data_IF_057683393516
#
_entry.id   IF_057683393516
#
_cell.length_a   1.000
_cell.length_b   1.000
_cell.length_c   1.000
_cell.angle_alpha   90.00
_cell.angle_beta   90.00
_cell.angle_gamma   90.00
#
_symmetry.space_group_name_H-M   'P 1'
#
loop_
_entity.id
_entity.type
_entity.pdbx_description
1 polymer ?
#
# COMPACT_ATOMS: atom_id res chain seq x y z
N UNK A 1 -15.82 67.41 -24.14
CA UNK A 1 -16.39 66.05 -23.48
C UNK A 1 -16.02 64.44 -25.09
N UNK A 2 -15.58 64.26 -24.22
CA UNK A 2 -15.04 62.74 -24.78
C UNK A 2 -15.19 61.44 -24.10
N UNK A 3 -16.17 61.08 -24.42
CA UNK A 3 -16.60 59.61 -23.47
C UNK A 3 -15.06 58.57 -22.82
N UNK A 4 -15.30 58.62 -21.59
CA UNK A 4 -14.29 57.35 -21.14
C UNK A 4 -14.34 55.89 -22.27
N UNK A 5 -13.40 55.34 -22.31
CA UNK A 5 -12.92 54.06 -22.57
C UNK A 5 -13.21 52.81 -21.69
N UNK A 6 -13.94 52.16 -21.06
CA UNK A 6 -13.62 50.86 -20.40
C UNK A 6 -13.19 50.05 -20.62
N UNK A 7 -11.85 49.85 -20.13
CA UNK A 7 -11.04 49.06 -19.78
C UNK A 7 -11.92 47.47 -19.48
N UNK A 8 -12.02 46.61 -20.54
CA UNK A 8 -12.70 45.55 -19.92
C UNK A 8 -10.76 44.23 -19.68
N UNK A 9 -11.40 44.12 -18.32
CA UNK A 9 -9.99 43.61 -17.88
C UNK A 9 -10.94 41.91 -18.11
N UNK A 10 -10.28 41.34 -19.52
CA UNK A 10 -10.28 39.73 -19.26
C UNK A 10 -9.36 39.62 -18.27
N UNK A 11 -10.71 38.90 -17.46
CA UNK A 11 -10.20 37.86 -15.86
C UNK A 11 -9.93 36.74 -17.06
N UNK A 12 -8.63 35.92 -17.09
CA UNK A 12 -7.68 34.95 -17.18
C UNK A 12 -8.58 34.23 -16.11
N UNK A 13 -9.49 33.17 -16.48
CA UNK A 13 -9.90 31.67 -15.53
C UNK A 13 -8.70 31.00 -16.29
N UNK A 14 -8.12 30.84 -14.34
CA UNK A 14 -6.84 29.67 -14.45
C UNK A 14 -7.44 28.23 -14.55
N UNK A 15 -7.32 27.94 -15.50
CA UNK A 15 -8.15 26.73 -15.87
C UNK A 15 -7.53 25.82 -14.95
N UNK A 16 -8.73 24.96 -14.09
CA UNK A 16 -8.82 24.13 -12.44
C UNK A 16 -7.74 23.41 -13.60
N UNK A 17 -6.47 22.54 -12.93
CA UNK A 17 -5.81 21.59 -13.17
C UNK A 17 -6.76 20.37 -12.81
N UNK A 18 -7.26 19.72 -13.88
CA UNK A 18 -7.68 18.25 -13.63
C UNK A 18 -7.64 17.44 -12.58
N UNK A 19 -8.33 16.77 -11.65
CA UNK A 19 -7.64 16.06 -10.45
C UNK A 19 -6.88 14.86 -11.11
N UNK A 20 -6.19 14.64 -10.27
CA UNK A 20 -5.25 13.35 -10.56
C UNK A 20 -5.08 12.39 -9.63
N UNK A 21 -4.64 11.09 -10.05
CA UNK A 21 -4.28 10.16 -9.14
C UNK A 21 -2.85 10.08 -8.62
N UNK A 22 -2.80 10.13 -7.34
CA UNK A 22 -1.37 10.22 -6.61
C UNK A 22 -1.24 8.75 -5.84
N UNK A 23 -0.37 8.24 -6.60
CA UNK A 23 0.07 6.14 -6.33
C UNK A 23 0.93 6.44 -5.41
N UNK A 24 1.30 5.86 -4.63
CA UNK A 24 2.09 5.74 -3.18
C UNK A 24 2.41 4.45 -3.27
N UNK A 25 3.62 3.75 -3.22
CA UNK A 25 4.01 2.15 -3.00
C UNK A 25 5.30 2.41 -2.24
N UNK A 26 4.87 1.72 -1.05
CA UNK A 26 6.14 1.08 -0.13
C UNK A 26 6.44 -0.59 -0.25
N UNK A 27 7.46 -0.65 -0.25
CA UNK A 27 7.95 -2.03 -0.32
C UNK A 27 8.41 -2.68 0.90
N UNK A 28 8.74 -3.63 1.52
CA UNK A 28 9.25 -4.11 2.34
C UNK A 28 11.03 -4.30 2.23
N UNK A 29 11.69 -3.69 3.92
CA UNK A 29 13.04 -3.80 3.77
C UNK A 29 13.69 -4.75 3.25
N UNK A 30 14.62 -4.04 2.15
CA UNK A 30 15.67 -5.14 2.03
C UNK A 30 15.46 -5.95 0.54
N UNK A 31 14.27 -5.07 0.06
CA UNK A 31 14.04 -5.62 -1.66
C UNK A 31 15.04 -4.41 -2.72
N UNK A 32 15.51 -4.91 -3.16
CA UNK A 32 16.36 -4.17 -4.33
C UNK A 32 15.49 -4.57 -5.27
N UNK A 33 14.98 -3.97 -6.60
CA UNK A 33 14.88 -4.43 -7.64
C UNK A 33 15.63 -5.16 -8.50
N UNK A 34 14.90 -6.04 -8.16
CA UNK A 34 15.95 -7.49 -9.54
C UNK A 34 15.33 -8.02 -10.46
N UNK A 35 16.39 -8.84 -10.84
CA UNK A 35 15.79 -9.37 -12.76
C UNK A 35 14.28 -10.23 -12.34
N UNK A 36 14.51 -11.06 -11.07
CA UNK A 36 14.02 -12.26 -10.84
C UNK A 36 13.61 -11.97 -9.52
N UNK A 37 11.90 -11.98 -9.17
CA UNK A 37 12.28 -12.34 -7.88
C UNK A 37 11.03 -11.33 -7.33
N UNK A 38 10.83 -10.21 -7.41
CA UNK A 38 10.59 -8.91 -7.29
C UNK A 38 9.35 -9.24 -6.63
N UNK A 39 8.87 -8.38 -5.76
CA UNK A 39 7.93 -8.21 -4.85
C UNK A 39 6.60 -7.79 -5.80
N UNK A 40 5.33 -8.23 -5.20
CA UNK A 40 4.24 -7.08 -5.72
C UNK A 40 4.23 -6.00 -5.83
N UNK A 41 4.85 -5.45 -4.93
CA UNK A 41 4.76 -3.72 -4.91
C UNK A 41 5.80 -3.19 -6.43
N UNK A 42 6.90 -3.94 -6.62
CA UNK A 42 7.67 -3.31 -7.51
C UNK A 42 6.75 -3.65 -8.43
N UNK A 43 6.25 -5.00 -8.75
CA UNK A 43 5.35 -5.57 -9.93
C UNK A 43 4.03 -4.74 -10.53
N UNK A 44 3.37 -4.42 -9.42
CA UNK A 44 1.93 -3.11 -9.67
C UNK A 44 3.22 -1.89 -10.00
N UNK A 45 4.04 -1.29 -9.25
CA UNK A 45 4.92 0.13 -9.88
C UNK A 45 5.08 -0.01 -11.18
N UNK A 46 5.64 -0.85 -12.07
CA UNK A 46 5.78 -1.03 -12.72
C UNK A 46 4.64 -1.26 -13.83
N UNK A 47 3.58 -1.51 -13.22
CA UNK A 47 2.07 -1.97 -14.10
C UNK A 47 1.54 -0.60 -14.23
N UNK A 48 1.53 0.77 -13.27
CA UNK A 48 0.98 1.96 -13.52
C UNK A 48 1.21 2.75 -14.69
N UNK A 49 0.13 3.34 -14.83
CA UNK A 49 0.34 4.47 -16.16
C UNK A 49 0.83 5.62 -15.46
N UNK A 50 1.86 6.36 -15.73
CA UNK A 50 2.52 7.59 -15.38
C UNK A 50 2.99 8.58 -16.18
N UNK A 51 2.74 8.58 -17.48
CA UNK A 51 3.43 9.24 -18.93
C UNK A 51 2.12 10.72 -19.22
N UNK A 52 1.03 10.03 -18.85
CA UNK A 52 -0.46 11.16 -19.20
C UNK A 52 -0.41 12.57 -18.15
N UNK A 53 0.13 12.33 -16.97
CA UNK A 53 -0.14 13.82 -16.18
C UNK A 53 -1.54 13.48 -15.15
N UNK A 54 -2.24 12.39 -15.74
CA UNK A 54 -3.55 12.32 -14.51
C UNK A 54 -3.16 11.02 -13.20
N UNK A 55 -1.95 10.40 -13.36
CA UNK A 55 -1.62 9.30 -12.49
C UNK A 55 0.06 9.97 -12.36
N UNK A 56 0.45 10.24 -11.36
CA UNK A 56 1.70 10.58 -10.44
C UNK A 56 2.24 9.42 -9.73
N UNK A 57 3.44 8.61 -9.85
CA UNK A 57 3.51 7.51 -8.55
C UNK A 57 4.79 8.13 -8.05
N UNK A 58 4.59 7.53 -6.66
CA UNK A 58 6.10 7.32 -5.79
C UNK A 58 6.06 5.47 -5.69
N UNK A 59 7.25 5.64 -5.29
CA UNK A 59 8.40 4.34 -4.71
C UNK A 59 8.93 4.79 -4.07
N UNK A 60 9.05 3.55 -3.07
CA UNK A 60 9.50 3.85 -1.36
C UNK A 60 10.52 1.99 -1.56
N UNK A 61 11.63 2.04 -1.65
CA UNK A 61 12.33 0.63 -1.48
C UNK A 61 11.99 -0.26 0.34
N UNK A 62 11.46 0.33 1.35
CA UNK A 62 11.67 0.54 2.20
C UNK A 62 13.08 0.74 3.01
N UNK A 63 13.61 0.56 4.09
CA UNK A 63 14.88 1.19 4.66
C UNK A 63 15.71 0.42 4.82
N UNK A 64 17.01 0.10 4.24
CA UNK A 64 17.68 -0.62 4.74
C UNK A 64 18.24 -0.78 5.91
N UNK A 65 18.33 -2.06 6.48
CA UNK A 65 18.28 -2.11 7.75
C UNK A 65 19.82 -2.53 8.51
N UNK A 66 20.00 -1.46 9.30
CA UNK A 66 21.29 -1.25 10.05
C UNK A 66 21.50 -2.07 10.78
N UNK A 67 22.78 -2.98 10.52
CA UNK A 67 23.07 -4.31 11.74
C UNK A 67 22.64 -3.83 13.23
N UNK A 68 22.38 -4.61 13.74
CA UNK A 68 22.18 -4.48 15.05
C UNK A 68 23.68 -4.39 15.94
N UNK A 69 24.29 -4.16 16.68
CA UNK A 69 25.47 -4.03 17.57
C UNK A 69 25.52 -5.54 18.21
N UNK A 70 25.03 -6.12 18.25
CA UNK A 70 24.86 -7.59 19.05
C UNK A 70 24.84 -8.94 18.76
N UNK A 71 24.90 -8.94 17.42
CA UNK A 71 24.79 -10.45 16.48
C UNK A 71 26.30 -10.56 16.14
N UNK A 72 27.05 -11.08 16.78
CA UNK A 72 28.35 -11.96 16.82
C UNK A 72 28.71 -12.89 15.69
N UNK A 73 27.37 -13.64 15.29
CA UNK A 73 27.42 -14.49 13.82
C UNK A 73 27.05 -13.78 12.90
N UNK A 74 27.39 -14.05 11.35
CA UNK A 74 26.83 -13.77 10.25
C UNK A 74 25.29 -14.42 10.09
N UNK A 75 25.09 -15.67 10.37
CA UNK A 75 23.53 -15.61 10.50
C UNK A 75 22.70 -14.88 11.50
N UNK A 76 22.98 -14.59 12.67
CA UNK A 76 22.60 -13.84 14.03
C UNK A 76 22.33 -12.65 13.28
N UNK A 77 23.51 -11.87 12.35
CA UNK A 77 23.28 -10.48 11.46
C UNK A 77 22.71 -10.38 10.41
N UNK A 78 22.02 -11.64 9.68
CA UNK A 78 21.08 -12.19 8.54
C UNK A 78 19.53 -12.15 9.01
N UNK A 79 19.48 -12.63 10.50
CA UNK A 79 18.24 -12.61 10.73
C UNK A 79 17.79 -11.48 11.49
N UNK A 80 18.55 -10.84 12.26
CA UNK A 80 18.49 -9.78 12.85
C UNK A 80 18.28 -8.26 11.65
N UNK A 81 18.96 -8.59 10.42
CA UNK A 81 18.77 -7.52 9.29
C UNK A 81 17.62 -7.63 8.47
N UNK A 82 16.82 -8.64 9.05
CA UNK A 82 15.24 -9.13 8.53
C UNK A 82 14.06 -8.49 9.34
N UNK A 83 14.85 -8.76 10.94
CA UNK A 83 13.68 -8.57 11.79
C UNK A 83 14.20 -6.46 12.46
N UNK A 84 14.82 -5.69 11.85
CA UNK A 84 15.62 -4.89 12.47
C UNK A 84 14.84 -4.33 13.52
N UNK A 85 16.29 -3.97 14.62
CA UNK A 85 16.06 -2.91 15.84
C UNK A 85 15.62 -1.54 15.11
N UNK A 86 15.55 -0.87 14.13
CA UNK A 86 15.83 0.06 13.07
C UNK A 86 13.87 0.27 12.64
N UNK A 87 13.28 -0.56 12.78
CA UNK A 87 12.28 -0.27 12.14
C UNK A 87 11.39 0.65 12.42
N UNK A 88 11.36 1.12 13.99
CA UNK A 88 10.46 2.55 14.34
C UNK A 88 11.38 3.58 13.16
N UNK A 89 12.28 3.58 13.57
CA UNK A 89 13.24 5.07 12.66
C UNK A 89 13.02 4.87 11.30
N UNK A 90 12.98 3.47 10.99
CA UNK A 90 13.02 3.07 9.64
C UNK A 90 11.53 3.88 8.93
N UNK A 91 10.55 3.34 9.56
CA UNK A 91 9.11 3.93 9.57
C UNK A 91 8.81 5.38 8.89
N UNK A 92 9.49 6.27 10.25
CA UNK A 92 9.65 7.81 10.18
C UNK A 92 10.12 8.07 9.36
N UNK A 93 11.10 7.72 8.54
CA UNK A 93 11.98 8.33 7.46
C UNK A 93 11.14 8.26 6.47
N UNK A 94 10.26 6.84 6.37
CA UNK A 94 9.49 6.35 4.94
C UNK A 94 8.24 7.50 5.49
N UNK A 95 7.53 7.70 6.61
CA UNK A 95 6.23 8.76 6.43
C UNK A 95 7.01 9.98 6.16
N UNK A 96 8.03 10.37 6.43
CA UNK A 96 8.68 11.81 6.23
C UNK A 96 8.95 11.81 4.69
N UNK A 97 9.55 10.87 4.50
CA UNK A 97 9.86 11.14 2.46
C UNK A 97 8.12 11.41 1.69
N UNK A 98 7.71 10.28 1.74
CA UNK A 98 6.24 9.97 1.55
C UNK A 98 5.61 10.83 1.87
N UNK A 99 5.34 12.09 3.09
CA UNK A 99 4.40 13.14 3.30
C UNK A 99 5.11 14.12 2.95
N UNK A 100 6.62 14.63 2.21
CA UNK A 100 7.28 15.86 1.67
C UNK A 100 6.96 15.30 0.26
N UNK A 101 7.03 14.42 -0.04
CA UNK A 101 6.58 14.01 -1.79
C UNK A 101 4.92 14.45 -2.40
N UNK A 102 3.97 14.06 -0.73
CA UNK A 102 2.31 14.18 -0.83
C UNK A 102 1.88 15.94 -0.91
N UNK A 103 2.92 16.33 -0.27
CA UNK A 103 2.69 17.47 0.49
C UNK A 103 3.01 18.83 -0.60
N UNK A 104 3.85 18.36 -1.24
CA UNK A 104 4.04 19.09 -3.00
C UNK A 104 3.55 18.61 -4.15
N UNK A 105 2.48 17.66 -4.17
CA UNK A 105 2.37 17.25 -4.94
C UNK A 105 0.58 17.07 -5.14
N UNK A 106 -0.07 17.09 -3.88
CA UNK A 106 -1.63 17.08 -3.89
C UNK A 106 -2.21 18.17 -3.98
N UNK A 107 -3.07 18.50 -4.71
CA UNK A 107 -4.39 19.44 -4.86
C UNK A 107 -5.85 18.73 -4.22
N UNK A 108 -6.30 19.89 -3.74
CA UNK A 108 -7.71 19.87 -3.21
C UNK A 108 -8.31 18.98 -4.62
N UNK A 109 -8.86 17.53 -4.48
CA UNK A 109 -9.53 17.15 -5.09
C UNK A 109 -8.80 15.43 -5.94
N UNK A 110 -7.50 15.59 -5.55
CA UNK A 110 -7.09 14.02 -6.22
C UNK A 110 -6.93 13.46 -5.60
N UNK A 111 -6.73 12.13 -5.58
CA UNK A 111 -7.10 10.86 -5.25
C UNK A 111 -6.37 10.48 -4.67
N UNK A 112 -5.95 9.61 -3.53
CA UNK A 112 -4.65 8.74 -2.88
C UNK A 112 -4.90 7.56 -2.87
N UNK A 113 -3.77 6.75 -3.34
CA UNK A 113 -3.77 5.05 -3.44
C UNK A 113 -2.30 5.10 -2.68
N UNK A 114 -2.66 3.97 -2.16
CA UNK A 114 -1.68 3.64 -1.04
C UNK A 114 -1.17 2.17 -1.42
N UNK A 115 -0.47 1.45 -1.41
CA UNK A 115 0.04 0.08 -1.34
C UNK A 115 1.60 -0.18 -0.50
N UNK A 116 1.08 -1.66 -0.15
CA UNK A 116 2.35 -2.11 0.67
C UNK A 116 2.71 -3.37 0.86
N UNK A 117 3.74 -3.40 1.30
CA UNK A 117 3.82 -4.84 1.30
C UNK A 117 5.13 -5.46 2.81
N UNK A 118 4.33 -6.11 3.51
CA UNK A 118 4.95 -6.43 5.09
C UNK A 118 4.89 -5.28 5.67
N UNK A 119 6.34 -5.13 6.21
CA UNK A 119 6.67 -3.62 7.12
C UNK A 119 5.80 -2.46 5.86
N UNK A 120 6.48 -2.77 4.39
CA UNK A 120 6.07 -1.67 3.86
C UNK A 120 4.20 -1.33 3.85
N UNK A 121 3.26 -2.17 4.08
CA UNK A 121 2.66 -2.18 4.36
C UNK A 121 1.57 -1.49 5.65
N UNK A 122 2.20 -2.22 6.54
CA UNK A 122 2.31 -0.89 8.33
C UNK A 122 2.78 0.16 7.79
N UNK A 123 4.03 0.46 6.80
CA UNK A 123 3.85 2.01 6.59
C UNK A 123 3.11 2.73 5.85
N UNK A 124 2.35 1.45 4.92
CA UNK A 124 1.34 2.59 4.14
C UNK A 124 0.03 2.74 5.18
N UNK A 125 -0.48 1.85 6.03
CA UNK A 125 -1.74 2.24 7.30
C UNK A 125 -1.30 3.50 8.03
N UNK A 126 0.56 3.05 8.32
CA UNK A 126 0.63 4.42 8.90
C UNK A 126 0.84 5.81 8.28
N UNK A 127 0.87 5.92 7.26
CA UNK A 127 0.80 7.08 6.36
C UNK A 127 -0.75 7.61 6.35
N UNK A 128 -1.93 6.61 5.62
CA UNK A 128 -3.26 6.96 5.71
C UNK A 128 -3.50 7.09 7.59
N UNK A 129 -3.44 6.52 8.45
CA UNK A 129 -3.16 6.92 9.81
C UNK A 129 -3.36 8.44 10.00
N UNK A 130 -1.59 8.85 9.21
CA UNK A 130 -1.31 10.24 9.63
C UNK A 130 -2.15 11.41 8.27
N UNK A 131 -2.85 11.00 8.10
CA UNK A 131 -3.27 12.26 6.60
C UNK A 131 -4.92 12.00 7.51
N UNK A 132 -5.35 11.27 8.22
CA UNK A 132 -6.70 11.32 9.05
C UNK A 132 -6.96 12.03 10.37
N UNK A 133 -5.25 11.81 10.86
CA UNK A 133 -5.41 12.73 12.27
C UNK A 133 -4.47 13.93 11.96
N UNK A 134 -3.75 14.00 10.95
CA UNK A 134 -2.85 14.72 10.98
C UNK A 134 -3.63 16.17 9.47
N UNK A 135 -4.12 15.37 8.36
CA UNK A 135 -3.65 16.19 7.33
C UNK A 135 -2.59 16.19 6.85
N UNK A 136 -3.09 17.39 5.26
CA UNK A 136 -1.73 18.10 4.97
C UNK A 136 -1.50 18.96 5.02
N UNK A 137 -0.39 19.79 5.38
CA UNK A 137 0.52 20.45 5.30
C UNK A 137 0.30 21.91 4.30
N UNK A 138 0.66 23.04 4.32
CA UNK A 138 0.46 24.22 3.03
C UNK A 138 1.95 23.41 2.43
N UNK A 139 2.12 23.89 0.97
CA UNK A 139 3.09 23.70 0.25
C UNK A 139 4.31 24.78 0.97
N UNK A 140 5.66 24.01 0.72
CA UNK A 140 6.92 24.72 2.02
C UNK A 140 6.74 24.78 3.39
N UNK A 141 6.08 24.10 3.95
CA UNK A 141 6.23 23.52 5.12
C UNK A 141 7.08 22.33 5.39
N UNK A 142 8.22 22.16 4.88
CA UNK A 142 8.94 20.70 4.68
C UNK A 142 9.96 20.72 6.16
N UNK A 143 9.91 21.87 6.58
CA UNK A 143 10.89 21.47 7.57
C UNK A 143 9.79 21.70 9.15
N UNK A 144 8.38 21.36 8.83
CA UNK A 144 7.46 21.06 9.71
C UNK A 144 7.20 19.47 10.20
N UNK A 145 7.59 18.92 8.63
CA UNK A 145 7.46 17.53 8.58
C UNK A 145 7.57 16.67 10.00
N UNK A 146 8.88 16.98 10.34
CA UNK A 146 9.25 15.79 11.74
C UNK A 146 8.58 16.19 12.75
N UNK A 147 7.98 17.61 13.02
CA UNK A 147 6.97 18.10 14.13
C UNK A 147 5.66 17.28 13.67
N UNK A 148 5.01 17.08 12.68
CA UNK A 148 3.87 16.12 11.94
C UNK A 148 4.03 14.65 12.52
N UNK A 149 5.16 13.75 12.31
CA UNK A 149 5.42 12.95 12.60
C UNK A 149 5.44 12.66 14.41
N UNK A 150 5.90 13.50 14.86
CA UNK A 150 6.02 13.66 16.30
C UNK A 150 4.77 13.92 16.75
N UNK A 151 3.90 14.40 16.57
CA UNK A 151 2.30 14.55 16.80
C UNK A 151 1.58 13.45 16.33
N UNK A 152 1.60 12.62 15.16
CA UNK A 152 1.22 11.40 15.21
C UNK A 152 1.58 10.21 16.01
N UNK A 153 2.56 9.85 15.69
CA UNK A 153 2.94 9.12 16.71
C UNK A 153 4.68 9.11 17.84
N UNK A 154 3.59 10.26 18.90
CA UNK A 154 4.25 10.05 20.06
C UNK A 154 4.91 8.71 21.09
N UNK A 155 5.63 9.21 21.96
CA UNK A 155 6.20 8.09 22.78
C UNK A 155 4.93 7.97 23.69
N UNK A 156 5.16 6.43 24.13
CA UNK A 156 3.89 5.96 25.01
C UNK A 156 2.75 6.11 24.37
N UNK A 157 1.68 5.99 25.13
CA UNK A 157 0.16 5.76 25.29
C UNK A 157 -0.38 7.36 24.72
N UNK A 158 -1.16 6.96 23.38
CA UNK A 158 -2.21 8.22 22.77
C UNK A 158 -3.33 8.47 23.80
N UNK A 159 -3.33 9.89 24.22
CA UNK A 159 -4.23 10.29 25.32
C UNK A 159 -4.62 11.78 24.65
N UNK A 160 -6.21 12.01 24.81
CA UNK A 160 -6.93 13.14 24.64
C UNK A 160 -5.57 14.63 24.36
N UNK A 161 -5.09 14.53 25.44
CA UNK A 161 -3.90 16.04 25.10
C UNK A 161 -2.98 16.12 23.70
N UNK A 162 -2.65 14.45 23.46
CA UNK A 162 -2.18 14.04 22.19
C UNK A 162 -3.21 14.70 20.92
N UNK A 163 -4.19 14.11 21.31
CA UNK A 163 -5.45 14.39 19.61
C UNK A 163 -6.05 15.90 19.94
N UNK A 164 -5.70 16.48 21.02
CA UNK A 164 -5.87 18.22 21.36
C UNK A 164 -4.62 19.09 20.49
N UNK A 165 -3.28 18.39 20.88
CA UNK A 165 -1.96 18.93 19.93
C UNK A 165 -2.16 18.59 18.67
N UNK A 166 -2.20 17.57 17.71
CA UNK A 166 -2.79 17.19 16.79
C UNK A 166 -3.51 18.27 16.00
N UNK A 167 -4.94 18.59 16.23
CA UNK A 167 -5.85 19.05 15.89
C UNK A 167 -5.43 20.67 15.48
N UNK A 168 -4.29 21.37 17.13
CA UNK A 168 -3.93 22.60 17.14
C UNK A 168 -2.98 22.60 16.04
N UNK A 169 -2.32 21.72 15.78
CA UNK A 169 -0.92 21.74 14.92
C UNK A 169 -1.54 21.52 13.04
N UNK A 170 -2.75 20.74 13.13
CA UNK A 170 -3.51 20.86 11.84
C UNK A 170 -4.05 22.52 11.60
N UNK A 171 -5.01 22.68 12.18
CA UNK A 171 -5.30 24.05 12.20
C UNK A 171 -4.44 25.08 11.80
N UNK A 172 -3.05 25.15 12.32
CA UNK A 172 -1.94 26.27 12.41
C UNK A 172 -1.37 26.07 11.20
N UNK A 173 -1.44 25.00 10.31
CA UNK A 173 -0.60 24.46 9.19
C UNK A 173 -0.80 23.56 7.84
N UNK A 174 -2.22 22.92 8.62
CA UNK A 174 -2.60 22.16 6.86
C UNK A 174 -3.50 22.62 6.27
N UNK A 175 -3.86 21.94 5.38
CA UNK A 175 -5.08 22.60 4.49
C UNK A 175 -6.34 21.76 4.52
N UNK A 176 -7.32 22.50 4.70
CA UNK A 176 -8.74 22.13 5.18
C UNK A 176 -9.70 22.44 3.83
N UNK A 177 -10.05 22.41 2.72
CA UNK A 177 -10.46 22.38 1.31
C UNK A 177 -12.02 22.39 1.53
N UNK A 178 -12.52 21.33 2.84
CA UNK A 178 -13.27 21.20 2.78
C UNK A 178 -14.10 21.43 4.54
N UNK A 179 -13.24 22.03 4.97
CA UNK A 179 -13.67 22.30 6.48
C UNK A 179 -13.25 21.06 7.21
N UNK A 180 -12.32 20.06 6.36
CA UNK A 180 -11.82 19.22 7.56
C UNK A 180 -10.21 18.99 6.95
N UNK A 181 -9.60 18.30 8.03
CA UNK A 181 -8.25 18.24 7.53
C UNK A 181 -8.06 16.83 7.29
N UNK A 182 -8.93 15.82 8.27
CA UNK A 182 -8.67 14.08 7.43
C UNK A 182 -9.03 14.32 5.98
N UNK A 183 -7.82 14.06 5.22
CA UNK A 183 -7.49 13.71 4.35
C UNK A 183 -8.10 12.06 3.50
N UNK A 184 -9.14 11.78 2.76
CA UNK A 184 -9.16 10.42 2.59
C UNK A 184 -8.40 9.83 1.60
N UNK A 185 -7.78 8.33 1.55
CA UNK A 185 -7.65 7.70 0.83
C UNK A 185 -8.74 6.13 0.16
N UNK A 186 -8.73 6.69 -1.26
CA UNK A 186 -9.47 6.19 -2.07
C UNK A 186 -9.18 4.95 -2.12
N UNK A 187 -8.58 4.55 -2.09
CA UNK A 187 -7.74 3.14 -1.94
C UNK A 187 -6.82 2.69 -1.27
N UNK A 188 -6.58 1.42 -0.25
CA UNK A 188 -5.43 0.51 0.91
C UNK A 188 -5.38 -0.64 -0.33
N UNK A 189 -4.09 -0.89 -0.95
CA UNK A 189 -3.65 -2.33 -0.99
C UNK A 189 -2.79 -2.73 -0.63
N UNK A 190 -3.01 -3.94 0.62
CA UNK A 190 -1.93 -4.21 0.99
C UNK A 190 -1.48 -5.83 0.85
N UNK A 191 -0.11 -6.08 0.95
CA UNK A 191 -0.16 -7.78 1.60
C UNK A 191 0.44 -8.06 2.86
N UNK A 192 0.07 -8.73 3.00
CA UNK A 192 0.95 -9.74 4.51
C UNK A 192 1.16 -8.37 5.52
N UNK A 193 0.72 -7.60 6.14
CA UNK A 193 1.18 -6.57 6.74
C UNK A 193 2.03 -7.42 8.34
N UNK A 194 2.29 -7.32 8.64
CA UNK A 194 3.28 -7.71 9.98
C UNK A 194 3.67 -6.87 10.49
N UNK A 195 3.27 -6.89 12.00
CA UNK A 195 3.56 -6.11 13.55
C UNK A 195 4.86 -6.29 14.06
N UNK A 196 5.55 -5.48 13.93
CA UNK A 196 6.88 -5.55 14.48
C UNK A 196 6.67 -6.25 16.25
N UNK A 197 7.12 -7.33 16.19
CA UNK A 197 7.06 -7.52 18.03
C UNK A 197 7.75 -6.76 19.34
N UNK A 198 6.68 -6.46 20.01
CA UNK A 198 7.31 -6.22 21.70
C UNK A 198 8.19 -6.00 22.33
N UNK A 199 9.00 -5.96 21.56
CA UNK A 199 10.17 -5.14 22.09
C UNK A 199 10.36 -3.80 21.73
N UNK A 200 9.48 -3.04 20.67
CA UNK A 200 9.44 -1.65 20.31
C UNK A 200 8.05 -0.76 20.18
N UNK A 201 6.89 -1.54 20.77
CA UNK A 201 5.31 -1.07 21.09
C UNK A 201 5.77 -0.34 22.34
N UNK A 202 6.78 -0.28 23.24
CA UNK A 202 6.39 0.99 23.98
C UNK A 202 6.76 2.37 23.73
N UNK A 203 7.92 2.65 22.85
CA UNK A 203 8.77 3.66 22.19
C UNK A 203 7.56 4.68 20.85
N UNK A 204 7.07 4.18 20.35
CA UNK A 204 6.38 4.27 19.30
C UNK A 204 4.92 3.75 18.79
N UNK A 205 4.12 4.77 19.03
CA UNK A 205 2.52 4.36 18.97
C UNK A 205 1.84 5.26 17.33
N UNK A 206 1.87 4.26 16.55
CA UNK A 206 1.07 4.79 15.53
C UNK A 206 -0.35 4.49 15.27
N UNK A 207 -1.22 6.02 15.45
CA UNK A 207 -2.09 5.73 15.95
C UNK A 207 -3.32 5.74 14.58
N UNK A 208 -4.60 4.76 14.84
CA UNK A 208 -5.47 4.49 13.35
C UNK A 208 -4.67 3.75 12.27
N UNK A 209 -4.10 3.21 12.77
CA UNK A 209 -3.71 1.80 11.96
C UNK A 209 -4.50 0.49 11.37
N UNK A 210 -5.43 0.78 12.52
CA UNK A 210 -6.40 -0.64 12.32
C UNK A 210 -7.45 -0.60 11.46
N UNK A 211 -8.30 -0.07 12.28
CA UNK A 211 -9.58 0.94 12.04
C UNK A 211 -9.74 1.90 11.00
N UNK A 212 -8.31 2.72 10.62
CA UNK A 212 -8.00 3.51 9.12
C UNK A 212 -9.67 4.14 8.72
N UNK A 213 -9.64 4.98 9.42
CA UNK A 213 -11.21 5.32 8.76
C UNK A 213 -11.87 6.51 7.85
N UNK A 214 -10.22 7.32 7.41
CA UNK A 214 -10.62 7.75 5.94
C UNK A 214 -9.93 6.71 4.58
N UNK A 215 -10.33 5.83 5.23
CA UNK A 215 -9.64 4.71 4.04
C UNK A 215 -11.50 4.27 3.71
N UNK A 216 -11.19 4.85 2.03
CA UNK A 216 -12.85 4.69 1.54
C UNK A 216 -13.08 3.21 0.94
N UNK A 217 -11.59 2.11 0.22
CA UNK A 217 -12.15 1.04 0.15
C UNK A 217 -10.35 0.60 0.28
N UNK A 218 -10.59 -1.02 0.23
CA UNK A 218 -9.25 -1.44 0.24
C UNK A 218 -9.25 -3.33 -0.21
N UNK A 219 -7.70 -3.37 -0.22
CA UNK A 219 -7.51 -4.89 -0.16
C UNK A 219 -6.73 -5.76 0.72
N UNK A 220 -6.54 -6.20 1.75
CA UNK A 220 -5.50 -6.66 2.10
C UNK A 220 -5.34 -8.44 2.31
N UNK A 221 -4.62 -9.16 1.62
CA UNK A 221 -3.95 -10.15 1.19
C UNK A 221 -3.50 -10.97 2.28
N UNK A 222 -3.69 -12.06 3.31
CA UNK A 222 -2.75 -12.27 4.15
C UNK A 222 -2.22 -13.79 4.07
N UNK A 223 -1.61 -14.25 4.78
CA UNK A 223 -0.65 -15.42 4.66
C UNK A 223 -1.33 -16.01 5.69
N UNK A 224 -1.53 -17.40 5.30
CA UNK A 224 -2.12 -18.73 6.05
C UNK A 224 -1.13 -19.36 6.33
N UNK A 225 0.20 -19.86 5.65
CA UNK A 225 1.02 -20.24 5.85
C UNK A 225 2.34 -20.32 6.59
N UNK A 226 2.46 -18.75 7.21
CA UNK A 226 3.41 -18.21 7.37
C UNK A 226 3.78 -19.24 9.50
N UNK A 227 4.98 -19.21 9.15
CA UNK A 227 4.70 -19.65 10.70
C UNK A 227 5.87 -19.05 11.42
N UNK A 228 7.03 -18.05 11.08
CA UNK A 228 8.16 -17.46 11.97
C UNK A 228 7.36 -16.90 12.54
N UNK A 229 7.58 -17.24 14.48
CA UNK A 229 7.13 -16.36 15.11
C UNK A 229 7.57 -14.94 15.64
N UNK A 230 8.46 -14.30 14.46
CA UNK A 230 8.32 -12.41 14.62
C UNK A 230 7.84 -12.14 13.33
N UNK A 231 6.86 -13.37 12.30
CA UNK A 231 5.81 -12.27 11.36
C UNK A 231 4.70 -12.51 11.55
N UNK A 232 4.17 -12.14 12.64
CA UNK A 232 2.61 -12.51 13.51
C UNK A 232 1.71 -11.53 12.37
N UNK A 233 0.51 -12.06 11.46
CA UNK A 233 -0.18 -11.08 10.97
C UNK A 233 -0.75 -9.92 11.58
N UNK A 234 -0.89 -9.15 11.20
CA UNK A 234 -1.64 -7.51 11.87
C UNK A 234 -2.94 -6.75 11.02
N UNK A 235 -3.84 -7.48 11.45
CA UNK A 235 -5.25 -7.35 10.56
C UNK A 235 -5.68 -6.09 10.29
N UNK A 236 -6.52 -5.78 9.60
CA UNK A 236 -7.60 -4.49 10.02
C UNK A 236 -8.77 -4.80 9.69
N UNK A 237 -9.46 -3.77 10.72
CA UNK A 237 -11.02 -3.47 11.21
C UNK A 237 -11.84 -3.04 10.46
N UNK A 238 -11.03 -1.96 9.46
CA UNK A 238 -11.96 -1.46 8.58
C UNK A 238 -12.94 -2.24 7.60
N UNK A 239 -14.07 -1.91 7.64
CA UNK A 239 -15.04 -2.92 6.60
C UNK A 239 -15.21 -2.55 5.55
N UNK A 240 -14.47 -1.61 4.84
CA UNK A 240 -14.47 -0.85 3.57
C UNK A 240 -12.91 -1.69 2.97
N UNK A 241 -12.34 -2.07 3.55
CA UNK A 241 -11.10 -3.01 3.45
C UNK A 241 -11.61 -4.25 3.39
N UNK A 242 -11.40 -5.05 2.21
CA UNK A 242 -12.00 -6.21 2.08
C UNK A 242 -10.34 -7.38 2.59
N UNK A 243 -10.90 -7.90 3.68
CA UNK A 243 -9.55 -8.74 4.19
C UNK A 243 -9.62 -10.38 3.63
N UNK A 244 -8.69 -10.64 3.20
CA UNK A 244 -9.03 -12.57 3.04
C UNK A 244 -7.24 -13.16 3.45
N UNK A 245 -7.78 -14.51 3.47
CA UNK A 245 -6.33 -15.26 3.96
C UNK A 245 -6.28 -15.97 2.28
N UNK A 246 -4.84 -15.89 1.92
CA UNK A 246 -4.55 -16.78 0.83
C UNK A 246 -2.95 -17.86 1.26
N UNK A 247 -3.53 -18.46 0.57
CA UNK A 247 -2.26 -19.66 0.62
C UNK A 247 -1.12 -19.77 0.01
N UNK A 248 -0.33 -20.08 0.87
CA UNK A 248 1.25 -19.75 0.85
C UNK A 248 1.87 -18.90 1.90
N UNK A 249 3.21 -18.88 2.46
CA UNK A 249 4.04 -18.04 3.43
C UNK A 249 4.61 -16.77 2.45
N UNK A 250 4.55 -16.11 3.72
CA UNK A 250 4.33 -14.25 3.51
C UNK A 250 5.51 -13.75 2.28
N UNK A 251 5.72 -14.19 1.56
CA UNK A 251 6.72 -13.99 0.25
C UNK A 251 5.62 -14.85 -0.76
N UNK A 252 5.29 -15.56 -0.74
CA UNK A 252 4.11 -16.32 -1.38
C UNK A 252 3.00 -15.76 -1.60
N UNK A 253 2.39 -14.46 -0.80
CA UNK A 253 1.38 -13.28 -1.01
C UNK A 253 1.87 -12.22 -1.24
N UNK A 254 3.26 -11.58 -0.67
CA UNK A 254 3.37 -10.43 -1.06
C UNK A 254 4.26 -10.54 -2.48
N UNK A 255 5.03 -11.95 -2.56
CA UNK A 255 6.36 -11.88 -3.72
C UNK A 255 7.35 -11.85 -3.05
N UNK A 256 8.64 -12.10 -4.50
CA UNK A 256 9.85 -11.90 -3.68
C UNK A 256 10.55 -13.47 -4.05
N UNK A 257 10.03 -14.95 -3.75
CA UNK A 257 9.77 -15.84 -4.86
C UNK A 257 10.83 -16.05 -6.11
N UNK A 258 11.22 -16.74 -6.88
CA UNK A 258 11.45 -16.68 -8.34
C UNK A 258 10.40 -17.29 -8.73
N UNK A 259 9.38 -18.27 -7.99
CA UNK A 259 8.33 -19.03 -7.92
C UNK A 259 7.19 -18.45 -7.44
N UNK A 260 6.30 -17.30 -8.59
CA UNK A 260 5.75 -16.34 -8.29
C UNK A 260 3.99 -17.13 -8.11
N UNK A 261 4.19 -17.99 -8.80
CA UNK A 261 2.53 -18.00 -8.67
C UNK A 261 1.93 -18.53 -7.74
N UNK A 262 1.73 -18.23 -6.62
CA UNK A 262 0.83 -17.82 -5.20
C UNK A 262 0.73 -16.76 -5.48
N UNK A 263 2.18 -15.73 -5.56
CA UNK A 263 2.31 -14.40 -5.51
C UNK A 263 1.58 -13.57 -6.31
N UNK A 264 1.22 -14.40 -7.56
CA UNK A 264 0.54 -13.65 -8.70
C UNK A 264 -1.24 -13.91 -8.56
N UNK A 265 -1.63 -14.55 -7.52
CA UNK A 265 -3.14 -14.58 -7.59
C UNK A 265 -3.53 -13.65 -6.23
N UNK A 266 -2.44 -12.75 -5.28
CA UNK A 266 -3.04 -11.92 -4.51
C UNK A 266 -2.66 -10.46 -5.27
N UNK A 267 -1.54 -10.53 -6.20
CA UNK A 267 -1.14 -9.17 -7.30
C UNK A 267 -2.24 -8.81 -7.74
N UNK A 268 -2.78 -10.16 -9.08
CA UNK A 268 -3.92 -9.65 -9.63
C UNK A 268 -5.56 -9.43 -8.61
N UNK A 269 -5.29 -10.33 -7.44
CA UNK A 269 -6.84 -9.44 -6.90
C UNK A 269 -6.86 -8.05 -6.18
N UNK A 270 -5.65 -8.03 -5.89
CA UNK A 270 -5.46 -6.57 -5.55
C UNK A 270 -5.42 -5.30 -6.34
N UNK A 271 -4.83 -5.86 -7.61
CA UNK A 271 -4.80 -5.14 -8.89
C UNK A 271 -6.31 -4.88 -9.35
N UNK A 272 -7.04 -5.80 -9.41
CA UNK A 272 -8.64 -5.76 -9.30
C UNK A 272 -9.42 -4.63 -8.93
N UNK A 273 -8.91 -4.72 -7.59
CA UNK A 273 -10.11 -3.74 -6.73
C UNK A 273 -9.19 -2.09 -6.94
N UNK A 274 -7.80 -2.16 -6.85
CA UNK A 274 -7.73 -1.15 -7.66
C UNK A 274 -7.60 0.04 -8.71
N UNK A 275 -8.00 -1.01 -9.77
CA UNK A 275 -8.77 -0.69 -10.93
C UNK A 275 -10.40 -0.28 -10.93
N UNK A 276 -11.02 -1.19 -10.13
CA UNK A 276 -12.30 -0.55 -10.08
C UNK A 276 -12.53 0.11 -9.18
N UNK A 277 -11.39 1.02 -8.75
CA UNK A 277 -11.56 2.42 -7.78
C UNK A 277 -10.82 3.15 -8.58
N UNK A 278 -10.42 2.83 -10.10
CA UNK A 278 -9.78 4.34 -10.75
C UNK A 278 -8.44 4.07 -11.32
N UNK A 279 -7.38 3.44 -10.10
CA UNK A 279 -5.91 3.22 -10.49
C UNK A 279 -5.97 3.00 -11.93
N UNK A 280 -5.20 3.75 -13.07
CA UNK A 280 -4.76 3.67 -14.16
C UNK A 280 -3.21 2.95 -14.08
N UNK A 281 -3.38 1.77 -15.47
CA UNK A 281 -2.58 0.72 -15.48
C UNK A 281 -2.27 0.88 -16.75
N UNK A 282 -0.81 0.83 -17.32
CA UNK A 282 -0.31 0.65 -18.48
C UNK A 282 -1.13 -0.19 -19.77
N UNK A 283 -0.92 -0.05 -20.89
CA UNK A 283 -1.40 -1.09 -22.13
C UNK A 283 -1.06 -2.17 -21.43
N UNK A 284 -1.78 -3.45 -21.89
CA UNK A 284 -1.36 -4.73 -21.70
C UNK A 284 -0.24 -5.64 -23.13
N UNK A 285 0.03 -4.77 -23.86
CA UNK A 285 1.22 -4.72 -24.64
C UNK A 285 2.70 -4.44 -24.23
N UNK A 286 2.32 -3.20 -23.11
CA UNK A 286 3.26 -3.00 -22.47
C UNK A 286 3.95 -3.58 -20.81
N UNK A 287 2.48 -4.16 -20.54
CA UNK A 287 2.56 -5.03 -19.55
C UNK A 287 3.30 -6.89 -19.65
N UNK A 288 4.37 -6.98 -20.00
CA UNK A 288 5.13 -8.25 -20.78
C UNK A 288 5.67 -9.16 -19.08
N UNK A 289 5.18 -8.88 -18.05
CA UNK A 289 5.03 -8.96 -16.87
C UNK A 289 4.09 -9.62 -15.98
N UNK A 290 2.89 -9.00 -16.10
CA UNK A 290 1.90 -9.42 -15.48
C UNK A 290 1.20 -10.56 -15.77
N UNK A 291 0.76 -11.31 -14.59
CA UNK A 291 0.67 -12.64 -14.81
C UNK A 291 -1.01 -12.86 -15.64
N UNK A 292 -1.22 -14.04 -16.08
CA UNK A 292 -2.78 -13.82 -16.17
C UNK A 292 -3.20 -14.68 -14.97
N UNK A 293 -4.85 -14.58 -14.77
CA UNK A 293 -5.35 -15.84 -13.74
C UNK A 293 -5.27 -17.38 -14.50
N UNK A 294 -4.64 -17.94 -13.16
CA UNK A 294 -4.62 -19.20 -13.62
C UNK A 294 -4.81 -20.27 -12.49
N UNK A 295 -5.89 -21.20 -12.49
CA UNK A 295 -6.02 -22.09 -11.87
C UNK A 295 -5.12 -22.73 -11.10
N UNK A 296 -4.23 -23.27 -11.85
CA UNK A 296 -3.06 -23.71 -11.85
C UNK A 296 -1.70 -23.28 -10.77
N UNK A 297 -1.70 -22.13 -10.85
CA UNK A 297 -1.47 -21.25 -9.97
C UNK A 297 -1.83 -21.34 -7.96
N UNK A 298 -3.38 -21.44 -8.49
CA UNK A 298 -4.13 -21.64 -6.75
C UNK A 298 -3.06 -23.25 -6.18
N UNK A 299 -2.87 -24.06 -7.13
CA UNK A 299 -2.62 -25.30 -7.18
C UNK A 299 -1.10 -25.66 -6.42
N UNK A 300 -0.52 -24.26 -6.52
CA UNK A 300 1.15 -24.17 -6.60
C UNK A 300 1.46 -24.37 -4.68
N UNK A 301 2.32 -25.45 -4.73
CA UNK A 301 2.72 -25.90 -3.45
C UNK A 301 3.63 -24.05 -2.88
N UNK A 302 3.66 -23.78 -1.44
CA UNK A 302 3.90 -22.93 -0.39
C UNK A 302 5.63 -23.12 -1.27
N UNK A 303 6.14 -22.05 -1.08
CA UNK A 303 7.78 -21.93 -1.33
C UNK A 303 7.90 -22.34 -0.08
N UNK A 304 9.47 -22.73 0.11
CA UNK A 304 10.30 -23.50 1.48
C UNK A 304 10.82 -22.13 1.87
N UNK A 305 10.60 -21.79 2.68
CA UNK A 305 11.68 -20.94 3.58
C UNK A 305 13.29 -21.37 4.21
N UNK A 306 14.10 -20.94 3.75
CA UNK A 306 15.68 -21.12 3.90
C UNK A 306 15.78 -21.91 5.78
N UNK A 307 16.51 -22.71 5.58
CA UNK A 307 16.58 -23.58 7.23
C UNK A 307 16.74 -22.66 7.86
N UNK A 308 17.72 -21.30 7.51
CA UNK A 308 18.04 -20.32 8.89
C UNK A 308 16.43 -19.84 9.63
N UNK A 309 15.68 -19.55 9.07
CA UNK A 309 14.53 -19.82 9.92
C UNK A 309 13.36 -20.59 11.35
N UNK A 310 14.23 -21.66 10.70
CA UNK A 310 14.03 -22.58 12.10
C UNK A 310 14.37 -21.97 13.19
N UNK A 311 15.77 -21.71 12.94
CA UNK A 311 16.05 -20.81 14.61
C UNK A 311 15.25 -19.64 14.91
N UNK A 312 14.41 -18.77 14.10
CA UNK A 312 13.22 -17.98 14.96
C UNK A 312 12.36 -17.95 15.33
N UNK A 313 11.71 -19.60 15.98
CA UNK A 313 11.34 -20.51 16.35
C UNK A 313 9.65 -20.36 14.99
N UNK A 314 9.06 -21.56 15.46
CA UNK A 314 7.33 -21.81 14.74
C UNK A 314 6.77 -21.46 15.37
N UNK A 315 5.32 -20.97 15.20
CA UNK A 315 4.02 -20.45 15.80
C UNK A 315 3.20 -20.16 14.37
N UNK A 316 1.80 -20.90 14.87
CA UNK A 316 0.76 -21.27 13.40
C UNK A 316 0.55 -19.42 13.96
N UNK A 317 -0.30 -18.61 12.75
CA UNK A 317 -1.14 -17.55 12.74
C UNK A 317 -2.02 -17.68 13.70
N UNK A 318 -3.01 -16.83 14.91
CA UNK A 318 -4.14 -17.15 15.28
C UNK A 318 -5.41 -16.62 13.66
N UNK A 319 -6.44 -17.42 13.53
CA UNK A 319 -7.09 -17.22 11.84
C UNK A 319 -8.32 -16.75 13.11
N UNK A 320 -8.89 -15.30 12.56
CA UNK A 320 -10.41 -14.96 13.32
C UNK A 320 -11.33 -15.97 12.57
N UNK A 321 -12.43 -16.25 13.60
CA UNK A 321 -13.34 -17.36 13.12
C UNK A 321 -13.99 -16.83 12.16
N UNK A 322 -14.30 -15.74 11.93
CA UNK A 322 -15.30 -14.86 10.82
C UNK A 322 -14.04 -14.70 9.31
N UNK A 323 -12.72 -15.17 9.83
CA UNK A 323 -11.77 -14.67 8.69
C UNK A 323 -12.60 -15.23 6.91
N UNK A 324 -11.89 -14.32 6.31
CA UNK A 324 -12.39 -14.76 4.74
C UNK A 324 -11.41 -15.26 4.45
N UNK A 325 -11.89 -16.71 3.58
CA UNK A 325 -10.43 -16.73 3.04
C UNK A 325 -10.49 -16.70 0.98
N UNK A 326 -9.66 -16.76 0.66
CA UNK A 326 -9.15 -16.33 -0.64
C UNK A 326 -9.93 -18.29 -1.65
N UNK A 327 -10.18 -18.70 -2.70
CA UNK A 327 -10.69 -19.40 -3.45
C UNK A 327 -9.06 -20.38 -3.42
N UNK A 328 -8.24 -19.96 -3.46
CA UNK A 328 -6.71 -20.44 -3.36
C UNK A 328 -6.45 -21.19 -2.39
N UNK A 329 -7.25 -20.93 -0.93
CA UNK A 329 -7.07 -21.85 0.12
C UNK A 329 -7.59 -22.77 -0.34
N UNK A 330 -9.16 -22.74 -0.92
CA UNK A 330 -10.32 -23.65 -1.00
C UNK A 330 -8.72 -25.11 -1.60
N UNK A 331 -8.67 -24.80 -2.45
CA UNK A 331 -7.69 -25.66 -3.18
C UNK A 331 -7.14 -27.01 -2.67
N UNK A 332 -6.75 -26.65 -0.74
CA UNK A 332 -5.92 -27.16 0.10
C UNK A 332 -6.66 -27.16 1.09
N UNK A 333 -7.88 -27.13 0.99
CA UNK A 333 -8.48 -26.93 2.62
C UNK A 333 -8.10 -28.22 3.09
N UNK A 334 -8.13 -29.28 2.65
CA UNK A 334 -7.80 -30.79 3.04
C UNK A 334 -6.38 -31.08 3.67
N UNK A 335 -5.53 -30.26 3.47
CA UNK A 335 -4.37 -30.16 3.67
C UNK A 335 -4.53 -29.18 5.55
N UNK A 336 -5.24 -28.81 5.67
CA UNK A 336 -5.83 -27.19 6.86
C UNK A 336 -6.38 -27.87 7.74
N UNK A 337 -5.95 -28.58 8.73
CA UNK A 337 -6.53 -29.42 10.09
C UNK A 337 -6.92 -28.42 10.86
N UNK A 338 -6.55 -27.29 11.50
CA UNK A 338 -7.10 -26.60 11.68
C UNK A 338 -7.81 -24.60 11.66
N UNK A 339 -8.72 -25.48 10.31
CA UNK A 339 -9.60 -24.29 9.92
C UNK A 339 -11.09 -24.54 10.58
N UNK A 340 -11.92 -23.22 10.32
CA UNK A 340 -13.21 -23.45 10.56
C UNK A 340 -13.80 -24.40 9.87
N UNK A 341 -14.67 -24.76 10.40
CA UNK A 341 -15.70 -25.93 9.67
C UNK A 341 -16.33 -25.44 8.16
N UNK A 342 -16.49 -24.14 8.34
CA UNK A 342 -17.64 -24.08 6.94
C UNK A 342 -16.65 -22.60 6.45
N UNK A 343 -15.38 -22.14 5.82
CA UNK A 343 -14.85 -21.06 5.60
C UNK A 343 -15.59 -20.12 4.43
N UNK A 344 -15.75 -18.91 5.19
CA UNK A 344 -16.47 -17.60 3.87
C UNK A 344 -15.21 -17.23 3.01
N UNK A 345 -15.36 -17.76 1.72
CA UNK A 345 -14.77 -18.05 1.13
C UNK A 345 -14.92 -16.64 0.07
N UNK A 346 -14.26 -15.97 -0.35
CA UNK A 346 -14.45 -14.65 -0.81
C UNK A 346 -13.81 -14.79 -2.50
N UNK A 347 -14.68 -14.42 -3.78
CA UNK A 347 -14.47 -14.61 -4.95
C UNK A 347 -14.18 -16.26 -5.06
N UNK A 348 -15.14 -17.02 -4.84
CA UNK A 348 -15.12 -18.47 -5.16
C UNK A 348 -15.07 -18.52 -7.04
N UNK A 349 -15.61 -17.77 -7.73
CA UNK A 349 -15.31 -18.15 -9.36
C UNK A 349 -13.84 -17.37 -9.63
N UNK A 350 -12.97 -16.69 -8.81
CA UNK A 350 -12.01 -15.49 -9.37
C UNK A 350 -10.93 -16.66 -10.21
N UNK A 351 -10.75 -17.62 -9.87
CA UNK A 351 -9.83 -18.20 -10.66
C UNK A 351 -10.34 -19.30 -11.77
N UNK A 352 -11.94 -19.11 -11.95
CA UNK A 352 -12.20 -19.10 -13.55
C UNK A 352 -11.75 -18.19 -14.71
N UNK A 353 -11.33 -19.50 -15.53
CA UNK A 353 -10.91 -18.29 -17.43
C UNK A 353 -12.08 -17.39 -17.21
N UNK A 354 -11.83 -15.93 -17.65
CA UNK A 354 -12.53 -14.61 -17.66
C UNK A 354 -13.19 -15.42 -18.85
N UNK A 355 -14.53 -15.13 -19.26
CA UNK A 355 -15.06 -15.18 -20.66
C UNK A 355 -14.11 -14.37 -22.00
N UNK A 356 -14.00 -15.50 -22.76
CA UNK A 356 -13.41 -14.32 -24.11
C UNK A 356 -13.74 -13.67 -24.11
N UNK A 357 -14.74 -12.63 -24.21
CA UNK A 357 -15.90 -11.91 -24.98
C UNK A 357 -15.61 -10.75 -23.84
N UNK A 358 -15.50 -10.78 -22.60
CA UNK A 358 -15.67 -9.59 -22.30
C UNK A 358 -14.50 -8.52 -22.70
N UNK A 359 -15.64 -7.20 -22.63
CA UNK A 359 -14.39 -6.34 -23.14
C UNK A 359 -13.50 -5.26 -21.78
N UNK A 360 -12.51 -6.21 -21.66
CA UNK A 360 -11.58 -5.15 -20.85
C UNK A 360 -11.42 -3.64 -21.62
N UNK A 361 -12.22 -2.59 -21.06
CA UNK A 361 -12.25 -1.75 -21.58
C UNK A 361 -11.09 -1.13 -21.31
N UNK A 362 -10.27 -1.39 -22.25
CA UNK A 362 -9.22 -0.25 -22.92
C UNK A 362 -10.11 1.08 -23.10
N UNK A 363 -10.98 1.76 -22.10
CA UNK A 363 -10.91 3.12 -22.36
C UNK A 363 -9.30 3.97 -22.08
N UNK A 364 -9.13 3.52 -23.39
CA UNK A 364 -7.46 4.67 -23.81
C UNK A 364 -8.46 5.96 -24.21
N UNK A 365 -7.73 6.84 -23.20
CA UNK A 365 -8.22 8.09 -24.34
C UNK A 365 -8.01 7.90 -25.73
N UNK A 366 -9.10 8.49 -26.22
CA UNK A 366 -9.27 8.92 -27.36
C UNK A 366 -8.09 9.75 -27.66
N UNK A 367 -7.19 9.58 -28.56
CA UNK A 367 -6.46 10.90 -28.73
C UNK A 367 -6.95 12.01 -29.23
N UNK A 368 -7.09 13.14 -28.76
CA UNK A 368 -7.48 14.15 -29.16
C UNK A 368 -6.60 14.66 -30.10
N UNK A 369 -7.33 14.56 -31.22
CA UNK A 369 -6.27 14.89 -32.86
C UNK A 369 -5.09 15.53 -32.67
N UNK A 370 -3.84 14.53 -33.58
CA UNK A 370 -2.74 15.60 -34.03
C UNK A 370 -3.13 16.49 -34.84
N UNK A 371 -2.73 18.29 -34.50
CA UNK A 371 -3.01 19.16 -35.36
C UNK A 371 -2.42 18.70 -36.90
N UNK A 372 -3.80 18.31 -38.14
CA UNK A 372 -2.76 18.85 -39.61
C UNK A 372 -2.16 19.81 -39.86
N UNK A 373 -1.26 18.92 -40.01
CA UNK A 373 0.37 19.53 -40.72
C UNK A 373 -0.75 20.74 -41.76
N UNK A 374 -0.15 22.14 -42.36
CA UNK A 374 -0.89 22.03 -43.77
C UNK A 374 0.24 21.46 -44.82
N UNK A 375 -0.35 21.15 -46.02
CA UNK A 375 0.32 20.76 -46.97
C UNK A 375 0.85 22.09 -47.82
N UNK A 376 2.23 21.92 -48.51
CA UNK A 376 2.74 23.07 -48.67
C UNK A 376 2.47 22.68 -50.68
#
# INVERSE_FOLDING_TARGET
MPQPGTDTQQTETTTKKGSKNIVLCFDGTGNEIRATGNTNVVRLFRALENTTGEQIVYYDPGVGTFSSAGASTRVGQKISRTLGLAFGVGIKTNLAEAYAFLMNQWEPGDRIYLFGFSRGAYTARAFAGMLHVIGIPRPAAENLVQYAIARYAPRGEWTEENEKAAQEFSATVCRAPNGSFSVPVHYLGIWDTVSAPGLFRRDLHFVKTEDLPNVEAGRHAVSIDEYRRPYKADLVTNAAIQEAWFTGVHSDVGGGFKDDRLANISLLWVLDGAREHGVLLRRKAELRGLPQRDKEYAKAKPNRMGRIWILAGRTRRPIPPDANFHASVLFRWDDFRDGPDDPACIDDGWCDPEPPDDPVPLALSESRGDPELPES
#
